data_IF_844363234347
#
_entry.id   IF_844363234347
#
_cell.length_a   1.000
_cell.length_b   1.000
_cell.length_c   1.000
_cell.angle_alpha   90.00
_cell.angle_beta   90.00
_cell.angle_gamma   90.00
#
_symmetry.space_group_name_H-M   'P 1'
#
loop_
_entity.id
_entity.type
_entity.pdbx_description
1 polymer ?
#
# COMPACT_ATOMS: atom_id res chain seq x y z
N UNK A 1 -18.43 -21.36 -40.08
CA UNK A 1 -17.73 -21.91 -39.45
C UNK A 1 -16.05 -20.72 -39.41
N UNK A 2 -15.25 -20.63 -38.20
CA UNK A 2 -14.24 -20.37 -38.12
C UNK A 2 -13.79 -19.10 -38.40
N UNK A 3 -12.90 -18.22 -37.90
CA UNK A 3 -12.05 -18.38 -36.70
C UNK A 3 -11.18 -17.01 -36.25
N UNK A 4 -11.15 -16.08 -35.48
CA UNK A 4 -10.41 -15.58 -34.66
C UNK A 4 -9.00 -15.65 -35.13
N UNK A 5 -8.64 -13.58 -35.22
CA UNK A 5 -7.59 -13.04 -34.14
C UNK A 5 -7.41 -12.18 -33.84
N UNK A 6 -8.46 -11.23 -33.13
CA UNK A 6 -8.19 -9.62 -32.54
C UNK A 6 -6.62 -9.73 -32.12
N UNK A 7 -5.92 -8.50 -32.68
CA UNK A 7 -4.28 -8.54 -32.22
C UNK A 7 -4.19 -7.74 -30.79
N UNK A 8 -4.09 -8.12 -29.74
CA UNK A 8 -3.62 -7.32 -28.48
C UNK A 8 -2.60 -6.05 -29.14
N UNK A 9 -3.53 -4.55 -28.57
CA UNK A 9 -2.83 -3.71 -28.16
C UNK A 9 -2.14 -3.16 -27.34
N UNK A 10 -1.89 -4.21 -26.77
CA UNK A 10 -0.87 -3.64 -25.37
C UNK A 10 0.74 -3.30 -25.87
N UNK A 11 1.15 -2.55 -27.09
CA UNK A 11 2.43 -2.38 -27.51
C UNK A 11 2.57 -1.10 -27.23
N UNK A 12 3.36 -0.18 -26.71
CA UNK A 12 3.89 1.32 -26.84
C UNK A 12 3.40 2.24 -25.73
N UNK A 13 3.86 2.25 -24.70
CA UNK A 13 3.74 2.91 -23.66
C UNK A 13 5.01 3.23 -23.07
N UNK A 14 6.26 2.84 -23.80
CA UNK A 14 7.59 2.88 -22.73
C UNK A 14 7.41 4.69 -22.69
N UNK A 15 7.74 4.56 -21.44
CA UNK A 15 7.35 6.30 -20.73
C UNK A 15 8.84 6.06 -20.11
N UNK A 16 9.67 6.63 -20.79
CA UNK A 16 11.08 6.43 -20.58
C UNK A 16 11.99 7.79 -20.87
N UNK A 17 10.98 8.56 -20.84
CA UNK A 17 11.79 10.13 -20.83
C UNK A 17 10.62 11.12 -20.23
N UNK A 18 11.17 11.47 -18.43
CA UNK A 18 11.09 12.99 -18.36
C UNK A 18 11.71 12.42 -16.61
N UNK A 19 12.97 13.50 -16.42
CA UNK A 19 13.79 13.90 -15.59
C UNK A 19 15.26 13.76 -15.39
N UNK A 20 15.81 13.94 -16.12
CA UNK A 20 17.37 14.26 -15.66
C UNK A 20 17.21 15.58 -14.78
N UNK A 21 18.03 15.26 -13.80
CA UNK A 21 18.65 16.63 -12.67
C UNK A 21 19.96 16.19 -12.25
N UNK A 22 20.34 17.09 -12.72
CA UNK A 22 21.91 16.96 -12.22
C UNK A 22 22.53 18.62 -12.77
N UNK A 23 22.29 19.25 -11.56
CA UNK A 23 24.27 19.70 -11.59
C UNK A 23 24.39 20.27 -10.20
N UNK A 24 26.13 19.94 -10.17
CA UNK A 24 26.64 20.28 -8.71
C UNK A 24 26.96 21.88 -8.84
N UNK A 25 27.50 22.06 -7.23
CA UNK A 25 28.38 22.95 -7.01
C UNK A 25 27.41 24.39 -6.58
N UNK A 26 27.17 24.69 -5.17
CA UNK A 26 28.33 25.39 -4.23
C UNK A 26 28.56 25.56 -3.09
N UNK A 27 29.58 25.59 -2.53
CA UNK A 27 30.31 25.16 -1.19
C UNK A 27 30.19 26.37 -0.69
N UNK A 28 30.48 26.01 0.69
CA UNK A 28 30.31 27.35 2.25
C UNK A 28 29.11 27.89 2.42
N UNK A 29 28.57 27.95 4.28
CA UNK A 29 29.38 28.21 4.86
C UNK A 29 28.61 27.99 6.18
N UNK A 30 29.59 27.68 6.96
CA UNK A 30 29.80 27.24 8.45
C UNK A 30 29.28 28.38 9.19
N UNK A 31 28.02 28.05 9.82
CA UNK A 31 27.26 29.37 10.83
C UNK A 31 26.87 28.30 12.27
N UNK A 32 27.32 28.78 13.17
CA UNK A 32 26.75 28.16 14.85
C UNK A 32 25.67 27.99 15.24
N UNK A 33 25.27 27.74 16.33
CA UNK A 33 24.62 27.66 17.16
C UNK A 33 23.04 28.28 17.61
N UNK A 34 21.76 27.48 17.97
CA UNK A 34 21.33 27.81 19.16
C UNK A 34 20.24 26.89 19.47
N UNK A 35 20.95 26.41 20.73
CA UNK A 35 20.07 25.36 21.76
C UNK A 35 19.05 25.59 21.76
N UNK A 36 17.99 24.31 21.46
CA UNK A 36 16.48 24.54 21.80
C UNK A 36 16.46 22.93 22.20
N UNK A 37 16.73 22.93 23.92
CA UNK A 37 16.33 21.95 24.96
C UNK A 37 15.05 21.91 25.33
N UNK A 38 14.81 20.72 24.33
CA UNK A 38 13.13 19.88 24.81
C UNK A 38 13.03 18.56 25.49
N UNK A 39 13.39 18.18 26.83
CA UNK A 39 12.23 18.05 27.83
C UNK A 39 12.71 16.32 27.12
N UNK A 40 13.18 15.70 28.28
CA UNK A 40 13.34 13.91 27.94
C UNK A 40 11.78 13.36 28.03
N UNK A 41 11.35 12.72 27.00
CA UNK A 41 10.58 11.29 27.11
C UNK A 41 11.50 10.43 27.25
N UNK A 42 11.39 9.43 27.77
CA UNK A 42 12.42 8.42 28.59
C UNK A 42 11.90 6.86 27.45
N UNK A 43 11.71 7.59 26.25
CA UNK A 43 11.12 6.01 25.20
C UNK A 43 12.34 5.34 24.76
N UNK A 44 12.80 4.59 24.99
CA UNK A 44 13.63 3.43 24.30
C UNK A 44 13.50 3.42 22.71
N UNK A 45 14.12 4.21 22.34
CA UNK A 45 13.13 4.15 20.90
C UNK A 45 14.26 3.41 20.66
N UNK A 46 13.90 2.04 20.23
CA UNK A 46 14.21 0.52 19.74
C UNK A 46 14.28 1.08 18.18
N UNK A 47 15.76 0.69 17.66
CA UNK A 47 15.84 1.16 16.17
C UNK A 47 14.91 -0.02 15.21
N UNK A 48 13.48 0.06 15.63
CA UNK A 48 13.01 -0.80 14.28
C UNK A 48 13.00 0.11 13.43
N UNK A 49 12.94 -1.11 12.01
CA UNK A 49 13.12 -0.59 10.66
C UNK A 49 11.40 -0.50 10.22
N UNK A 50 11.29 0.56 9.62
CA UNK A 50 10.18 0.86 9.00
C UNK A 50 9.70 0.02 7.82
N UNK A 51 8.85 -0.61 8.06
CA UNK A 51 9.34 -1.55 6.26
C UNK A 51 7.87 -0.55 5.31
N UNK A 52 7.75 0.27 5.82
CA UNK A 52 6.77 1.33 4.64
C UNK A 52 7.61 1.95 3.90
N UNK A 53 8.33 2.47 4.91
CA UNK A 53 9.91 3.66 4.86
C UNK A 53 10.95 3.54 4.38
N UNK A 54 11.64 2.09 5.19
CA UNK A 54 12.79 1.99 4.70
C UNK A 54 13.64 2.02 3.39
N UNK A 55 14.81 2.39 3.09
CA UNK A 55 15.04 2.27 1.98
C UNK A 55 15.58 0.57 1.88
N UNK A 56 15.81 0.12 0.30
CA UNK A 56 16.38 -1.55 0.63
C UNK A 56 17.97 -2.23 1.38
N UNK A 57 18.65 -1.36 1.20
CA UNK A 57 19.67 -1.53 2.28
C UNK A 57 18.85 -1.67 3.84
N UNK A 58 18.45 -0.56 4.15
CA UNK A 58 18.17 -0.84 5.28
C UNK A 58 17.01 -2.19 5.69
N UNK A 59 16.38 -2.66 4.73
CA UNK A 59 15.57 -3.69 5.17
C UNK A 59 16.13 -5.01 4.83
N UNK A 60 17.63 -5.03 3.85
CA UNK A 60 18.64 -5.87 3.89
C UNK A 60 19.66 -6.05 5.26
N UNK A 61 19.37 -5.53 5.92
CA UNK A 61 19.84 -5.39 7.36
C UNK A 61 19.20 -6.11 8.69
N UNK A 62 18.00 -6.35 8.00
CA UNK A 62 16.95 -7.14 8.56
C UNK A 62 17.57 -9.38 8.64
N UNK A 63 17.46 -10.24 9.52
CA UNK A 63 18.25 -11.57 10.01
C UNK A 63 17.46 -11.49 8.68
N UNK A 64 17.65 -12.72 7.77
CA UNK A 64 17.49 -13.99 7.15
C UNK A 64 16.21 -12.66 5.70
N UNK A 65 16.56 -11.36 6.01
CA UNK A 65 16.28 -10.28 4.46
C UNK A 65 17.48 -10.24 3.96
N UNK A 66 17.43 -10.88 2.78
CA UNK A 66 19.15 -10.79 1.85
C UNK A 66 18.19 -9.47 0.61
N UNK A 67 19.07 -9.58 -0.33
CA UNK A 67 18.85 -7.76 -1.01
C UNK A 67 17.46 -8.59 -1.92
N UNK A 68 17.46 -9.98 -2.32
CA UNK A 68 16.59 -10.30 -3.13
C UNK A 68 14.86 -10.04 -2.70
N UNK A 69 15.44 -10.20 -1.23
CA UNK A 69 13.92 -10.61 -0.38
C UNK A 69 13.69 -8.90 -0.27
N UNK A 70 14.82 -7.67 0.21
CA UNK A 70 14.19 -6.25 0.39
C UNK A 70 13.86 -5.92 -0.95
N UNK A 71 14.01 -6.34 -1.80
CA UNK A 71 13.49 -5.70 -3.24
C UNK A 71 11.89 -5.73 -3.68
N UNK A 72 11.26 -7.35 -2.64
CA UNK A 72 10.37 -7.75 -2.74
C UNK A 72 9.65 -6.99 -1.86
N UNK A 73 9.84 -6.73 -1.05
CA UNK A 73 9.16 -5.97 0.42
C UNK A 73 9.12 -4.49 -0.36
N UNK A 74 10.04 -4.13 -0.88
CA UNK A 74 9.58 -2.75 -1.79
C UNK A 74 8.50 -2.59 -2.74
N UNK A 75 8.62 -3.54 -3.62
CA UNK A 75 7.72 -4.36 -4.67
C UNK A 75 6.40 -4.41 -4.13
N UNK A 76 6.19 -5.23 -3.01
CA UNK A 76 5.18 -5.17 -2.41
C UNK A 76 4.48 -3.79 -1.89
N UNK A 77 5.24 -3.38 -1.39
CA UNK A 77 4.86 -2.14 -1.15
C UNK A 77 4.02 -0.88 -1.98
N UNK A 78 4.88 -1.05 -3.09
CA UNK A 78 4.19 -0.23 -4.24
C UNK A 78 3.47 -0.84 -5.05
N UNK A 79 3.08 -2.00 -5.18
CA UNK A 79 1.79 -2.75 -5.67
C UNK A 79 0.75 -2.60 -4.94
N UNK A 80 0.60 -3.01 -3.74
CA UNK A 80 0.01 -3.67 -2.93
C UNK A 80 -0.57 -2.25 -1.99
N UNK A 81 0.39 -0.90 -2.08
CA UNK A 81 -0.04 -0.63 -0.79
C UNK A 81 1.17 -0.71 0.72
N UNK A 82 0.52 0.11 1.50
CA UNK A 82 1.18 -0.26 2.73
C UNK A 82 0.84 -1.28 3.80
N UNK A 83 1.73 -1.75 4.36
CA UNK A 83 1.90 -2.85 5.51
C UNK A 83 0.62 -1.91 6.92
N UNK A 84 0.09 -2.59 7.02
CA UNK A 84 -0.89 -2.10 8.17
C UNK A 84 -0.69 -2.37 9.38
N UNK A 85 0.47 -4.28 9.76
CA UNK A 85 0.40 -4.76 10.55
C UNK A 85 1.89 -5.48 10.37
N UNK A 86 2.29 -5.99 11.42
CA UNK A 86 4.12 -5.95 10.83
C UNK A 86 3.96 -7.75 10.21
N UNK A 87 2.71 -8.26 10.93
CA UNK A 87 2.27 -9.74 10.46
C UNK A 87 1.93 -9.75 9.20
N UNK A 88 1.75 -8.37 8.34
CA UNK A 88 1.50 -8.06 6.85
C UNK A 88 3.08 -8.17 5.85
N UNK A 89 3.92 -8.23 6.31
CA UNK A 89 5.06 -8.90 6.40
C UNK A 89 5.24 -9.78 5.51
N UNK A 90 4.75 -11.07 5.98
CA UNK A 90 3.97 -12.03 5.61
C UNK A 90 3.57 -12.39 4.08
N UNK A 91 2.59 -11.90 3.69
CA UNK A 91 2.24 -11.63 2.47
C UNK A 91 3.15 -11.82 1.48
N UNK A 92 4.69 -11.01 1.86
CA UNK A 92 5.71 -11.00 0.58
C UNK A 92 6.19 -12.27 0.56
N UNK A 93 6.63 -12.67 -1.08
CA UNK A 93 6.71 -14.23 -1.35
C UNK A 93 8.47 -14.65 -0.95
N UNK A 94 8.14 -15.08 -0.28
CA UNK A 94 9.30 -15.48 0.42
C UNK A 94 10.04 -15.38 1.96
N UNK A 95 9.44 -14.66 2.87
CA UNK A 95 9.19 -13.77 4.09
C UNK A 95 7.85 -14.97 4.43
N UNK A 96 8.08 -16.45 5.50
CA UNK A 96 7.32 -17.08 5.70
C UNK A 96 7.40 -17.02 7.48
N UNK A 97 6.42 -17.67 7.86
CA UNK A 97 6.50 -17.37 9.53
C UNK A 97 7.45 -17.40 10.49
N UNK A 98 8.88 -18.44 9.60
CA UNK A 98 10.08 -18.86 10.06
C UNK A 98 10.72 -17.63 10.38
N UNK A 99 11.22 -16.90 9.31
CA UNK A 99 11.82 -15.31 9.16
C UNK A 99 10.72 -14.00 10.08
N UNK A 100 9.31 -14.50 9.83
CA UNK A 100 8.56 -13.64 10.40
C UNK A 100 8.98 -13.20 11.96
N UNK A 101 9.19 -14.11 13.11
CA UNK A 101 9.24 -14.59 14.07
C UNK A 101 11.03 -13.86 14.53
N UNK A 102 11.84 -13.93 13.66
CA UNK A 102 13.06 -13.80 13.59
C UNK A 102 13.21 -11.77 13.41
N UNK A 103 12.42 -11.54 12.55
CA UNK A 103 12.28 -10.00 12.41
C UNK A 103 10.95 -8.84 13.27
N UNK A 104 10.37 -9.62 13.51
CA UNK A 104 8.85 -9.07 14.43
C UNK A 104 9.36 -7.80 15.25
N UNK A 105 9.98 -8.12 16.34
CA UNK A 105 10.40 -7.43 17.02
C UNK A 105 11.17 -6.20 16.95
N UNK A 106 12.03 -6.60 15.36
CA UNK A 106 13.08 -5.28 14.62
C UNK A 106 12.43 -4.60 14.09
N UNK A 107 10.98 -4.78 13.17
CA UNK A 107 10.58 -4.48 12.20
C UNK A 107 9.02 -3.49 13.33
N UNK A 108 8.84 -2.11 12.44
CA UNK A 108 7.63 -1.65 12.27
C UNK A 108 6.79 -1.48 11.73
N UNK A 109 5.59 -0.74 11.72
CA UNK A 109 4.60 0.01 10.56
C UNK A 109 4.78 1.54 10.11
N UNK A 110 5.63 1.90 11.22
CA UNK A 110 5.39 3.59 12.13
C UNK A 110 4.07 3.50 12.33
N UNK A 111 3.74 5.16 12.64
CA UNK A 111 2.35 5.32 12.67
C UNK A 111 1.65 5.58 11.17
N UNK A 112 1.09 4.26 11.60
CA UNK A 112 0.11 3.28 10.56
C UNK A 112 -1.05 2.95 11.03
N UNK A 113 -2.32 4.19 10.92
CA UNK A 113 -3.45 3.60 11.90
C UNK A 113 -4.05 2.03 11.52
N UNK A 114 -3.86 1.05 12.16
CA UNK A 114 -4.43 -0.01 12.05
C UNK A 114 -6.17 0.02 11.68
N UNK A 115 -6.73 0.85 11.77
CA UNK A 115 -8.03 1.26 11.36
C UNK A 115 -8.06 1.87 10.42
N UNK A 116 -6.74 2.34 9.65
CA UNK A 116 -6.76 2.80 8.18
C UNK A 116 -6.79 1.87 7.30
N UNK A 117 -6.63 0.67 7.01
CA UNK A 117 -6.96 0.43 6.06
C UNK A 117 -8.36 -0.64 5.44
N UNK A 118 -9.24 -0.05 5.84
CA UNK A 118 -10.61 0.53 4.98
C UNK A 118 -10.91 1.70 4.70
N UNK A 119 -9.74 2.81 5.22
CA UNK A 119 -9.65 4.03 4.49
C UNK A 119 -9.38 4.24 2.89
N UNK A 120 -9.03 3.83 2.72
CA UNK A 120 -8.54 3.39 1.17
C UNK A 120 -8.87 2.60 0.30
N UNK A 121 -10.32 2.76 -0.05
CA UNK A 121 -11.44 1.72 -0.85
C UNK A 121 -10.25 1.55 -2.60
N UNK A 122 -9.35 2.68 -3.02
CA UNK A 122 -8.65 2.11 -4.05
C UNK A 122 -7.66 1.22 -3.44
N UNK A 123 -7.05 0.70 -2.62
CA UNK A 123 -6.12 -0.33 -2.18
C UNK A 123 -6.38 -1.88 -1.91
N UNK A 124 -7.96 -1.94 -2.20
CA UNK A 124 -8.24 -2.95 -1.42
C UNK A 124 -9.20 -4.47 -2.89
N UNK A 125 -8.48 -5.11 -2.54
CA UNK A 125 -8.50 -6.71 -2.69
C UNK A 125 -10.02 -7.14 -3.14
N UNK A 126 -9.98 -8.16 -3.85
CA UNK A 126 -11.10 -9.19 -3.99
C UNK A 126 -11.59 -9.76 -2.13
N UNK A 127 -10.28 -10.10 -2.03
CA UNK A 127 -10.30 -10.33 -0.09
C UNK A 127 -11.21 -9.47 0.81
N UNK A 128 -11.11 -8.26 0.82
CA UNK A 128 -11.74 -7.19 1.81
C UNK A 128 -13.57 -6.71 1.07
N UNK A 129 -13.67 -7.20 0.02
CA UNK A 129 -15.33 -7.23 -0.57
C UNK A 129 -15.63 -8.49 -0.28
N UNK A 130 -15.33 -10.01 0.09
CA UNK A 130 -15.42 -11.05 0.14
C UNK A 130 -15.84 -11.10 1.47
N UNK A 131 -14.54 -10.38 2.80
CA UNK A 131 -14.83 -10.10 4.18
C UNK A 131 -16.15 -9.62 4.71
N UNK A 132 -16.35 -8.56 3.87
CA UNK A 132 -17.46 -8.11 3.87
C UNK A 132 -18.61 -8.41 2.92
N UNK A 133 -19.03 -9.47 2.52
CA UNK A 133 -20.22 -10.44 2.22
C UNK A 133 -20.24 -10.06 1.07
N UNK A 134 -19.20 -9.87 -0.25
CA UNK A 134 -19.72 -10.29 -1.72
C UNK A 134 -19.38 -10.97 -2.21
N UNK A 135 -20.08 -11.35 -3.17
CA UNK A 135 -20.12 -12.30 -4.00
C UNK A 135 -18.32 -12.38 -4.89
N UNK A 136 -17.69 -13.36 -4.93
CA UNK A 136 -16.29 -13.37 -5.63
C UNK A 136 -16.42 -12.38 -7.03
N UNK A 137 -17.50 -13.02 -7.73
CA UNK A 137 -17.65 -12.53 -9.20
C UNK A 137 -17.92 -11.13 -9.08
N UNK A 138 -18.70 -10.45 -8.33
CA UNK A 138 -19.17 -8.95 -8.02
C UNK A 138 -17.79 -8.46 -7.42
N UNK A 139 -17.23 -9.13 -6.07
CA UNK A 139 -15.99 -8.48 -5.65
C UNK A 139 -14.61 -8.08 -6.65
N UNK A 140 -14.85 -9.06 -7.90
CA UNK A 140 -13.44 -8.84 -9.38
C UNK A 140 -14.27 -7.59 -9.90
N UNK A 141 -15.60 -7.34 -9.84
CA UNK A 141 -16.00 -6.43 -11.25
C UNK A 141 -15.60 -5.00 -10.30
N UNK A 142 -16.15 -4.98 -9.17
CA UNK A 142 -15.97 -3.39 -8.14
C UNK A 142 -14.36 -3.45 -7.86
N UNK A 143 -13.20 -4.22 -8.25
CA UNK A 143 -11.87 -4.15 -7.66
C UNK A 143 -11.52 -3.70 -9.01
N UNK A 144 -11.96 -4.08 -9.93
CA UNK A 144 -11.56 -3.91 -11.65
C UNK A 144 -12.24 -2.38 -11.84
N UNK A 145 -13.44 -1.72 -11.40
CA UNK A 145 -13.71 -0.60 -11.53
C UNK A 145 -13.23 0.24 -10.45
N UNK A 146 -12.90 0.16 -9.22
CA UNK A 146 -11.61 0.58 -8.57
C UNK A 146 -10.66 1.03 -8.86
N UNK A 147 -9.98 -0.04 -9.08
CA UNK A 147 -8.61 0.20 -9.88
C UNK A 147 -8.40 0.94 -11.19
N UNK A 148 -10.00 1.69 -12.30
CA UNK A 148 -10.13 2.42 -13.14
C UNK A 148 -10.27 3.67 -12.25
N UNK A 149 -8.96 4.20 -12.92
CA UNK A 149 -8.68 5.92 -12.33
C UNK A 149 -10.22 6.94 -13.31
N UNK A 150 -10.18 6.71 -14.11
CA UNK A 150 -10.71 7.62 -15.01
C UNK A 150 -12.71 7.23 -13.99
N UNK A 151 -13.02 5.81 -14.20
CA UNK A 151 -14.33 5.50 -13.57
C UNK A 151 -14.50 5.71 -12.35
N UNK A 152 -13.50 5.54 -11.49
CA UNK A 152 -13.91 5.62 -10.15
C UNK A 152 -13.51 6.73 -9.41
N UNK A 153 -14.07 8.11 -8.98
CA UNK A 153 -14.05 8.69 -8.32
C UNK A 153 -14.67 8.97 -6.83
N UNK A 154 -15.73 8.80 -6.64
CA UNK A 154 -16.48 8.31 -5.51
C UNK A 154 -17.20 7.10 -5.37
N UNK A 155 -17.64 6.49 -3.97
CA UNK A 155 -18.57 5.26 -3.44
C UNK A 155 -19.72 5.27 -4.46
N UNK A 156 -20.23 6.55 -5.10
CA UNK A 156 -21.49 6.63 -5.53
C UNK A 156 -20.95 6.18 -7.13
N UNK A 157 -19.89 6.11 -7.58
CA UNK A 157 -19.44 5.62 -8.71
C UNK A 157 -19.53 3.88 -9.04
N UNK A 158 -19.47 3.55 -7.85
CA UNK A 158 -20.27 1.79 -7.69
C UNK A 158 -21.69 1.34 -8.20
N UNK A 159 -22.42 2.54 -7.85
CA UNK A 159 -23.76 1.86 -8.82
C UNK A 159 -23.81 1.64 -10.43
N UNK A 160 -22.42 2.65 -11.02
CA UNK A 160 -22.36 1.98 -12.40
C UNK A 160 -21.69 0.48 -12.55
N UNK A 161 -21.47 -0.21 -11.40
CA UNK A 161 -21.32 -1.88 -11.46
C UNK A 161 -22.29 -2.57 -11.63
N UNK A 162 -22.28 -3.36 -12.64
CA UNK A 162 -23.52 -4.55 -12.73
C UNK A 162 -23.84 -5.41 -12.00
N UNK A 163 -24.92 -5.40 -11.21
CA UNK A 163 -25.34 -6.27 -10.12
C UNK A 163 -24.62 -5.40 -8.40
N UNK A 164 -24.23 -4.30 -8.56
CA UNK A 164 -23.83 -3.25 -7.45
C UNK A 164 -25.48 -2.74 -7.22
N UNK A 165 -25.85 -2.40 -6.36
CA UNK A 165 -27.19 -1.85 -6.03
C UNK A 165 -27.14 -0.71 -4.77
N UNK A 166 -28.14 0.46 -4.52
CA UNK A 166 -28.10 1.18 -3.76
C UNK A 166 -28.64 0.51 -2.32
N UNK A 167 -28.63 -0.95 -2.12
CA UNK A 167 -28.69 -1.52 -0.89
C UNK A 167 -27.41 -2.01 -0.52
N UNK A 168 -26.89 -2.95 -1.40
CA UNK A 168 -24.98 -3.11 -1.27
C UNK A 168 -24.55 -1.61 -0.90
N UNK A 169 -24.41 -0.55 -1.45
CA UNK A 169 -23.90 0.36 -1.34
C UNK A 169 -24.18 0.92 0.06
N UNK A 170 -25.73 0.87 0.84
CA UNK A 170 -25.67 1.00 2.17
C UNK A 170 -24.80 0.36 2.92
N UNK A 171 -25.28 -1.10 2.55
CA UNK A 171 -24.66 -1.69 3.40
C UNK A 171 -22.78 -1.74 3.34
N UNK A 172 -22.46 -1.50 2.58
CA UNK A 172 -21.04 -1.05 2.25
C UNK A 172 -19.99 -0.04 2.96
N UNK A 173 -21.30 1.23 2.96
CA UNK A 173 -20.85 2.30 3.65
C UNK A 173 -20.91 2.48 5.18
N UNK A 174 -22.29 1.46 5.69
CA UNK A 174 -22.51 1.37 7.40
C UNK A 174 -21.42 -0.04 7.40
N UNK A 175 -20.38 -0.71 7.10
CA UNK A 175 -19.80 -1.52 7.10
C UNK A 175 -18.07 -0.72 7.59
N UNK A 176 -18.18 0.35 6.30
CA UNK A 176 -17.16 0.90 6.54
C UNK A 176 -16.99 2.02 7.38
N UNK A 177 -18.06 2.59 7.97
CA UNK A 177 -17.51 3.58 9.17
C UNK A 177 -17.56 2.56 10.16
N UNK A 178 -18.24 1.52 10.72
CA UNK A 178 -17.70 0.64 11.63
C UNK A 178 -16.44 0.36 11.69
N UNK A 179 -15.54 0.64 10.69
CA UNK A 179 -14.49 0.65 10.51
C UNK A 179 -13.19 1.59 10.74
N UNK A 180 -14.17 2.92 10.90
CA UNK A 180 -13.87 4.04 10.95
C UNK A 180 -13.35 4.86 9.65
N UNK A 181 -13.87 4.10 8.68
CA UNK A 181 -13.93 5.10 7.30
C UNK A 181 -14.88 6.10 7.34
N UNK A 182 -14.90 7.67 7.16
CA UNK A 182 -15.92 8.66 6.76
C UNK A 182 -15.54 8.56 5.14
N UNK A 183 -16.51 8.28 4.24
CA UNK A 183 -16.96 8.83 2.88
C UNK A 183 -16.71 10.34 2.47
N UNK A 184 -16.23 10.92 2.24
CA UNK A 184 -15.99 12.08 1.99
C UNK A 184 -17.05 12.89 1.14
N UNK A 185 -17.53 11.91 0.50
CA UNK A 185 -19.28 12.30 -0.47
C UNK A 185 -20.20 11.58 -0.58
#
# INVERSE_FOLDING_TARGET
>A
MAGIKGKNIYSFLSFSLLYSYDPKHSRGIIGSTSNKSLSGNKDTASYRININTASERKLDLLPNVGPKTAKKIIRFRKENGLFYAKEDIMKVPGIGSKKYRLIKDLITVGNVDPENRFKNIKNWTMKEFVELGFLPSLALRLVLFIKDKELFHSLKDLLRVKGFDKNKLKRLIKKLKEYGYVPKD
#
